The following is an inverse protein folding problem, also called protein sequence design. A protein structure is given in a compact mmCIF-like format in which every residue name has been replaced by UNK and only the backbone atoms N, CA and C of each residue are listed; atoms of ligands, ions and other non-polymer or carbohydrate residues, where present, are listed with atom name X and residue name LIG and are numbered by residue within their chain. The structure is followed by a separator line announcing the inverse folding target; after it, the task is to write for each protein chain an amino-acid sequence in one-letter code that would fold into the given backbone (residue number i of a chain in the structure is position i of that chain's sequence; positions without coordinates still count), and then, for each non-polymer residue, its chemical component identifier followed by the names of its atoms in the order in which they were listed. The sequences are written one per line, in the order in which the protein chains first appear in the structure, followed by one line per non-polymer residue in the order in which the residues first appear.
data_IF_218402824160
#
_entry.id   IF_218402824160
#
_cell.length_a   1.000
_cell.length_b   1.000
_cell.length_c   1.000
_cell.angle_alpha   90.00
_cell.angle_beta   90.00
_cell.angle_gamma   90.00
#
_symmetry.space_group_name_H-M   'P 1'
#
loop_
_entity.id
_entity.type
_entity.pdbx_description
1 polymer ?
#
# COMPACT_ATOMS: atom_id res chain seq x y z
N UNK A 1 47.71 -4.71 -37.60
CA UNK A 1 46.50 -4.58 -38.07
C UNK A 1 45.67 -3.73 -38.13
N UNK A 2 45.28 -2.76 -39.31
CA UNK A 2 44.20 -1.44 -39.59
C UNK A 2 42.58 -2.52 -39.67
N UNK A 3 41.84 -2.24 -38.61
CA UNK A 3 40.54 -2.25 -38.37
C UNK A 3 39.60 -1.94 -39.70
N UNK A 4 39.10 -2.08 -40.68
CA UNK A 4 38.53 -1.98 -41.72
C UNK A 4 36.89 -0.73 -41.19
N UNK A 5 37.19 0.38 -42.12
CA UNK A 5 35.97 1.37 -41.37
C UNK A 5 34.69 0.96 -41.67
N UNK A 6 34.01 -0.36 -42.26
CA UNK A 6 33.41 -1.25 -41.44
C UNK A 6 32.74 -2.19 -40.13
N UNK A 7 34.17 -2.67 -39.55
CA UNK A 7 34.36 -2.65 -38.45
C UNK A 7 34.38 -1.67 -37.51
N UNK A 8 34.43 -0.96 -37.64
CA UNK A 8 34.46 0.82 -37.28
C UNK A 8 32.98 1.02 -36.35
N UNK A 9 32.38 1.41 -37.20
CA UNK A 9 31.20 1.62 -37.37
C UNK A 9 30.47 0.37 -36.66
N UNK A 10 30.11 -1.02 -37.28
CA UNK A 10 30.25 -1.54 -36.09
C UNK A 10 30.26 -1.40 -34.89
N UNK A 11 31.22 -1.87 -34.65
CA UNK A 11 31.77 -1.33 -33.16
C UNK A 11 31.20 -0.19 -32.18
N UNK A 12 31.30 1.33 -33.22
CA UNK A 12 30.65 2.50 -32.57
C UNK A 12 28.93 1.72 -32.77
N UNK A 13 28.08 1.45 -33.26
CA UNK A 13 26.94 0.72 -33.28
C UNK A 13 26.68 0.28 -31.95
N UNK A 14 27.51 -0.63 -31.88
CA UNK A 14 27.03 -1.56 -30.85
C UNK A 14 27.82 -1.12 -29.42
N UNK A 15 28.63 -0.15 -29.26
CA UNK A 15 29.02 0.74 -28.35
C UNK A 15 27.36 2.15 -27.86
N UNK A 16 27.06 2.40 -28.96
CA UNK A 16 25.16 3.58 -29.02
C UNK A 16 24.50 3.03 -28.47
N UNK A 17 24.19 1.13 -28.72
CA UNK A 17 23.01 0.26 -28.48
C UNK A 17 23.23 -0.47 -26.81
N UNK A 18 24.53 -0.24 -26.85
CA UNK A 18 24.74 -0.97 -25.03
C UNK A 18 24.59 0.84 -24.20
N UNK A 19 25.19 1.33 -24.85
CA UNK A 19 25.40 3.03 -23.97
C UNK A 19 23.70 3.51 -23.66
N UNK A 20 22.87 3.58 -24.75
CA UNK A 20 21.27 3.47 -24.87
C UNK A 20 21.01 2.57 -24.02
N UNK A 21 21.08 1.29 -24.11
CA UNK A 21 20.26 0.16 -23.37
C UNK A 21 21.34 0.61 -21.68
N UNK A 22 21.91 0.75 -21.46
CA UNK A 22 22.73 1.09 -20.02
C UNK A 22 21.84 2.01 -19.92
N UNK A 23 21.90 3.47 -20.05
CA UNK A 23 21.38 4.11 -19.91
C UNK A 23 19.84 4.71 -19.58
N UNK A 24 19.07 3.48 -20.17
CA UNK A 24 17.79 2.74 -20.16
C UNK A 24 17.55 2.27 -18.98
N UNK A 25 18.78 1.44 -18.61
CA UNK A 25 19.07 0.57 -17.10
C UNK A 25 19.04 1.16 -15.73
N UNK A 26 19.82 2.22 -16.20
CA UNK A 26 20.28 3.38 -15.30
C UNK A 26 19.50 4.22 -14.70
N UNK A 27 17.90 4.43 -15.70
CA UNK A 27 17.48 6.03 -15.82
C UNK A 27 17.27 6.40 -14.04
N UNK A 28 17.02 7.42 -13.44
CA UNK A 28 16.54 7.57 -12.81
C UNK A 28 15.00 7.35 -12.00
N UNK A 29 14.27 7.13 -12.93
CA UNK A 29 13.13 7.15 -12.64
C UNK A 29 12.19 5.66 -12.37
N UNK A 30 13.06 4.75 -13.40
CA UNK A 30 13.24 3.12 -12.58
C UNK A 30 13.43 2.76 -11.46
N UNK A 31 15.10 3.74 -11.19
CA UNK A 31 15.40 3.28 -9.72
C UNK A 31 14.02 3.94 -8.57
N UNK A 32 13.54 4.96 -8.81
CA UNK A 32 12.68 5.25 -8.36
C UNK A 32 11.53 4.47 -7.90
N UNK A 33 10.96 3.86 -8.76
CA UNK A 33 9.58 3.31 -8.52
C UNK A 33 10.03 1.53 -8.59
N UNK A 34 11.43 1.54 -8.97
CA UNK A 34 12.08 -0.13 -7.79
C UNK A 34 12.00 0.41 -6.40
N UNK A 35 12.57 1.44 -6.06
CA UNK A 35 12.42 1.93 -4.69
C UNK A 35 11.41 1.88 -3.97
N UNK A 36 10.48 2.34 -4.49
CA UNK A 36 8.64 2.32 -4.11
C UNK A 36 8.20 1.55 -4.16
N UNK A 37 8.21 0.66 -4.56
CA UNK A 37 7.81 -0.55 -4.61
C UNK A 37 8.70 -1.76 -3.52
N UNK A 38 9.99 -1.61 -3.26
CA UNK A 38 10.92 -2.41 -2.29
C UNK A 38 10.43 -1.60 -1.12
N UNK A 39 10.42 -0.30 -0.59
CA UNK A 39 9.71 0.20 0.39
C UNK A 39 8.32 -0.30 0.88
N UNK A 40 7.14 0.14 -0.22
CA UNK A 40 5.85 -0.97 0.22
C UNK A 40 5.77 -1.70 0.19
N UNK A 41 6.42 -2.82 0.10
CA UNK A 41 7.07 -4.31 0.21
C UNK A 41 7.27 -4.69 2.03
N UNK A 42 8.42 -3.59 2.18
CA UNK A 42 9.07 -3.69 3.03
C UNK A 42 8.04 -2.92 4.66
N UNK A 43 7.16 -2.09 4.12
CA UNK A 43 5.93 -1.55 5.21
C UNK A 43 4.89 -2.85 5.19
N UNK A 44 4.88 -3.36 3.99
CA UNK A 44 3.63 -4.65 4.40
C UNK A 44 4.08 -6.17 5.19
N UNK A 45 5.70 -6.42 5.06
CA UNK A 45 7.07 -7.16 5.73
C UNK A 45 6.39 -7.00 6.92
N UNK A 46 6.61 -5.67 7.71
CA UNK A 46 6.60 -5.16 9.20
C UNK A 46 5.02 -5.31 9.64
N UNK A 47 4.45 -4.78 8.87
CA UNK A 47 2.86 -4.84 9.12
C UNK A 47 2.02 -6.66 9.23
N UNK A 48 2.77 -7.53 8.27
CA UNK A 48 2.49 -9.25 7.90
C UNK A 48 3.52 -9.78 9.32
N UNK A 49 4.26 -9.09 10.13
CA UNK A 49 5.10 -9.58 11.34
C UNK A 49 4.53 -8.97 12.16
N UNK A 50 3.80 -8.30 12.14
CA UNK A 50 2.59 -7.63 13.31
C UNK A 50 1.74 -8.33 13.74
N UNK A 51 0.72 -8.58 12.28
CA UNK A 51 -0.37 -9.17 12.69
C UNK A 51 0.39 -11.09 12.65
N UNK A 52 1.00 -11.64 12.49
CA UNK A 52 1.27 -12.83 12.63
C UNK A 52 1.56 -13.10 14.31
N UNK A 53 2.35 -12.26 14.85
CA UNK A 53 2.78 -12.02 16.38
C UNK A 53 1.00 -12.11 17.53
N UNK A 54 0.06 -11.25 16.80
CA UNK A 54 -1.34 -10.97 17.45
C UNK A 54 -2.23 -11.41 16.83
N UNK A 55 -2.43 -12.09 15.69
CA UNK A 55 -2.92 -12.61 15.49
C UNK A 55 -2.61 -14.28 14.47
N UNK A 56 -2.44 -15.02 15.23
CA UNK A 56 -1.46 -16.45 14.50
C UNK A 56 -2.89 -16.94 14.26
N UNK A 57 -2.66 -17.82 13.06
CA UNK A 57 -3.83 -18.82 12.35
C UNK A 57 -4.84 -17.95 11.80
N UNK A 58 -4.91 -16.79 12.25
CA UNK A 58 -6.32 -15.91 11.69
C UNK A 58 -6.30 -15.80 9.92
N UNK A 59 -7.32 -16.25 9.25
CA UNK A 59 -7.34 -16.12 7.65
C UNK A 59 -7.51 -14.65 7.20
N UNK A 60 -6.41 -13.88 6.89
CA UNK A 60 -6.86 -12.80 5.54
C UNK A 60 -6.85 -12.14 4.11
N UNK A 61 -7.47 -11.38 4.29
CA UNK A 61 -8.30 -11.10 2.85
C UNK A 61 -7.37 -9.90 2.68
N UNK A 62 -6.66 -9.61 1.93
CA UNK A 62 -6.20 -8.47 0.84
C UNK A 62 -7.12 -7.51 0.22
N UNK A 63 -7.28 -6.49 0.08
CA UNK A 63 -7.68 -5.59 -0.23
C UNK A 63 -6.76 -4.68 -1.38
N UNK A 64 -6.92 -5.20 -2.62
CA UNK A 64 -6.21 -4.62 -3.36
C UNK A 64 -6.69 -3.47 -4.25
N UNK A 65 -6.09 -3.22 -5.38
CA UNK A 65 -6.11 -2.00 -6.54
C UNK A 65 -7.39 -2.66 -7.64
N UNK A 66 -8.17 -1.70 -7.65
CA UNK A 66 -9.39 -2.48 -8.80
C UNK A 66 -8.77 -2.00 -9.98
N UNK A 67 -8.10 -1.44 -10.64
CA UNK A 67 -7.51 -1.21 -11.45
C UNK A 67 -6.45 -1.96 -12.06
N UNK A 68 -6.20 -3.57 -11.39
CA UNK A 68 -4.87 -4.04 -11.84
C UNK A 68 -5.39 -4.79 -12.75
N UNK A 69 -6.82 -5.09 -12.95
CA UNK A 69 -7.58 -6.10 -13.96
C UNK A 69 -8.02 -5.70 -15.19
N UNK A 70 -7.43 -4.57 -15.22
CA UNK A 70 -8.53 -3.73 -16.55
C UNK A 70 -7.27 -3.98 -17.82
N UNK A 71 -8.06 -4.39 -19.20
CA UNK A 71 -7.01 -4.17 -20.17
C UNK A 71 -6.29 -3.06 -20.15
N UNK A 72 -5.38 -3.10 -21.00
CA UNK A 72 -4.08 -1.53 -21.00
C UNK A 72 -3.67 -1.06 -20.39
N UNK A 73 -3.28 -1.42 -19.08
CA UNK A 73 -3.40 -0.68 -17.55
C UNK A 73 -1.82 -0.95 -17.54
N UNK A 74 -0.79 0.23 -17.25
CA UNK A 74 0.40 0.21 -17.15
C UNK A 74 0.97 -1.36 -16.12
N UNK A 75 1.52 -1.71 -16.63
CA UNK A 75 2.51 -3.34 -15.38
C UNK A 75 2.90 -2.93 -14.15
N UNK A 76 3.42 -1.25 -14.03
CA UNK A 76 3.50 -0.81 -12.71
C UNK A 76 2.47 -1.10 -11.81
N UNK A 77 1.21 -1.27 -12.01
CA UNK A 77 0.18 -1.16 -11.00
C UNK A 77 0.21 -2.27 -10.87
N UNK A 78 -0.03 -3.33 -11.58
CA UNK A 78 0.14 -4.53 -10.92
C UNK A 78 1.53 -5.13 -9.95
N UNK A 79 2.87 -4.92 -10.68
CA UNK A 79 3.98 -4.48 -10.02
C UNK A 79 4.11 -3.64 -8.61
N UNK A 80 3.10 -2.97 -8.44
CA UNK A 80 3.10 -2.43 -6.81
C UNK A 80 2.07 -3.68 -6.05
N UNK A 81 1.22 -4.48 -6.65
CA UNK A 81 0.13 -5.77 -6.04
C UNK A 81 1.23 -6.46 -5.73
N UNK A 82 2.03 -6.53 -6.80
CA UNK A 82 3.04 -8.02 -6.39
C UNK A 82 4.05 -7.43 -5.15
N UNK A 83 4.45 -6.47 -5.17
CA UNK A 83 5.53 -5.94 -3.96
C UNK A 83 4.57 -6.27 -2.89
N UNK A 84 3.52 -5.92 -2.94
CA UNK A 84 2.66 -5.55 -1.61
C UNK A 84 2.35 -6.54 -1.03
N UNK A 85 1.75 -8.33 -2.19
CA UNK A 85 1.62 -9.28 -1.80
C UNK A 85 3.00 -10.01 -0.63
N UNK A 86 3.93 -10.05 -2.00
CA UNK A 86 5.29 -10.46 -1.29
C UNK A 86 5.86 -10.21 -0.18
N UNK A 87 5.42 -8.39 0.26
CA UNK A 87 5.85 -8.32 1.76
C UNK A 87 5.22 -8.71 3.15
N UNK A 88 4.03 -8.83 2.12
CA UNK A 88 2.99 -9.67 3.41
C UNK A 88 3.06 -11.07 3.95
N UNK A 89 3.20 -11.68 2.26
CA UNK A 89 3.97 -13.43 2.52
C UNK A 89 5.06 -13.29 3.43
N UNK A 90 5.65 -12.87 3.39
CA UNK A 90 7.36 -12.20 4.13
C UNK A 90 7.00 -12.11 5.61
N UNK A 91 6.15 -10.97 5.85
CA UNK A 91 5.99 -10.70 7.52
C UNK A 91 5.47 -11.97 8.22
N UNK A 92 4.34 -12.38 7.29
CA UNK A 92 3.31 -12.94 8.11
C UNK A 92 4.00 -14.77 8.28
N UNK A 93 4.86 -14.81 7.31
CA UNK A 93 5.63 -16.17 7.33
C UNK A 93 5.03 -17.35 7.94
N UNK A 94 4.15 -17.48 7.17
CA UNK A 94 3.41 -18.83 7.33
C UNK A 94 2.25 -19.06 8.67
N UNK A 95 2.31 -18.00 9.64
CA UNK A 95 1.74 -18.01 10.60
C UNK A 95 0.54 -17.41 11.07
N UNK A 96 0.15 -17.10 9.85
CA UNK A 96 -1.69 -16.18 8.91
C UNK A 96 -1.64 -17.33 8.08
N UNK A 97 -2.96 -17.48 7.91
CA UNK A 97 -3.58 -18.01 6.27
C UNK A 97 -3.80 -17.00 5.41
N UNK A 98 -3.34 -16.31 4.25
CA UNK A 98 -3.24 -15.25 3.56
C UNK A 98 -4.39 -15.66 1.89
N UNK A 99 -5.66 -15.59 2.44
CA UNK A 99 -6.89 -16.41 1.63
C UNK A 99 -6.98 -16.09 0.05
N UNK A 100 -6.09 -14.45 -0.16
CA UNK A 100 -6.13 -13.73 -1.45
C UNK A 100 -6.09 -12.45 -1.46
N UNK A 101 -6.30 -11.88 -2.79
CA UNK A 101 -6.33 -10.56 -3.01
C UNK A 101 -7.65 -10.43 -3.70
N UNK A 102 -8.89 -9.18 -2.97
CA UNK A 102 -9.98 -9.23 -3.52
C UNK A 102 -9.72 -7.50 -4.10
N UNK A 103 -10.65 -7.86 -5.23
CA UNK A 103 -10.66 -6.20 -6.01
C UNK A 103 -12.13 -5.72 -5.73
N UNK A 104 -12.33 -4.53 -5.00
CA UNK A 104 -13.68 -3.97 -4.74
C UNK A 104 -14.32 -3.12 -6.20
N UNK A 105 -15.67 -3.35 -6.46
CA UNK A 105 -15.80 -2.99 -7.46
C UNK A 105 -16.26 -1.52 -7.54
N UNK A 106 -15.38 -0.71 -9.13
CA UNK A 106 -15.38 0.30 -8.93
C UNK A 106 -16.92 1.09 -9.28
N UNK A 107 -16.74 2.34 -8.63
CA UNK A 107 -18.40 3.17 -8.97
C UNK A 107 -18.02 3.52 -10.71
N UNK A 108 -19.33 3.93 -11.40
CA UNK A 108 -19.58 3.96 -12.99
C UNK A 108 -18.76 4.48 -13.16
N UNK A 109 -18.44 5.85 -12.56
CA UNK A 109 -17.82 7.26 -12.77
C UNK A 109 -16.21 6.63 -12.99
N UNK A 110 -15.95 6.22 -11.84
CA UNK A 110 -14.31 5.99 -11.87
C UNK A 110 -13.67 4.91 -12.79
N UNK A 111 -15.07 3.79 -12.79
CA UNK A 111 -14.43 3.04 -14.24
C UNK A 111 -14.42 3.51 -15.70
N UNK A 112 -15.26 4.72 -15.76
CA UNK A 112 -15.06 5.29 -17.08
C UNK A 112 -13.76 6.22 -17.18
N UNK A 113 -13.83 7.20 -16.12
CA UNK A 113 -12.76 8.21 -16.09
C UNK A 113 -12.40 8.45 -14.34
N UNK A 114 -11.33 7.55 -13.99
CA UNK A 114 -10.63 7.94 -12.84
C UNK A 114 -10.81 9.68 -12.43
N UNK A 115 -10.24 10.32 -13.26
CA UNK A 115 -9.68 11.52 -13.12
C UNK A 115 -11.28 12.10 -12.56
N UNK A 116 -12.17 11.91 -13.04
CA UNK A 116 -13.73 12.65 -12.57
C UNK A 116 -14.25 12.07 -11.24
N UNK A 117 -13.53 11.93 -10.28
CA UNK A 117 -14.32 11.36 -9.12
C UNK A 117 -13.54 12.45 -8.32
N UNK A 118 -14.30 13.66 -8.06
CA UNK A 118 -13.82 13.96 -6.70
C UNK A 118 -13.13 13.42 -5.56
N UNK A 119 -11.60 13.77 -5.16
CA UNK A 119 -10.80 13.79 -4.67
C UNK A 119 -10.51 14.50 -3.60
N UNK A 120 -10.46 14.32 -1.41
CA UNK A 120 -9.97 15.17 -0.68
C UNK A 120 -8.79 15.78 -1.35
N UNK A 121 -8.25 16.83 -1.59
CA UNK A 121 -7.16 17.10 -1.51
C UNK A 121 -5.74 15.99 -0.58
N UNK A 122 -4.92 16.33 -1.42
CA UNK A 122 -3.85 15.43 -0.54
C UNK A 122 -3.90 13.73 -0.08
N UNK A 123 -5.19 13.18 -0.68
CA UNK A 123 -5.30 11.69 0.07
C UNK A 123 -3.99 10.79 -0.48
N UNK A 124 -4.07 10.40 -0.34
CA UNK A 124 -2.88 9.29 -0.10
C UNK A 124 -3.38 8.10 -0.45
N UNK A 125 -4.80 7.50 -0.50
CA UNK A 125 -5.46 6.32 -0.71
C UNK A 125 -6.47 7.03 -1.76
N UNK A 126 -6.34 7.31 -2.97
CA UNK A 126 -7.44 8.08 -3.65
C UNK A 126 -8.28 6.61 -4.07
N UNK A 127 -7.54 5.43 -4.66
CA UNK A 127 -8.68 4.38 -5.36
C UNK A 127 -9.96 3.92 -4.37
N UNK A 128 -9.58 4.30 -2.90
CA UNK A 128 -10.32 4.32 -1.85
C UNK A 128 -11.97 4.75 -1.93
N UNK A 129 -11.59 5.96 -2.28
CA UNK A 129 -12.55 6.79 -3.68
C UNK A 129 -13.51 6.64 -4.24
N UNK A 130 -12.94 5.75 -4.80
CA UNK A 130 -13.39 5.43 -6.26
C UNK A 130 -13.97 3.76 -6.41
N UNK A 131 -14.59 3.11 -5.30
CA UNK A 131 -15.05 1.94 -5.39
C UNK A 131 -16.89 2.33 -5.02
N UNK A 132 -17.71 1.34 -5.01
CA UNK A 132 -19.09 1.38 -5.44
C UNK A 132 -19.27 1.50 -3.93
N UNK A 133 -20.31 2.22 -2.81
CA UNK A 133 -20.74 1.92 -1.71
C UNK A 133 -21.16 0.81 -1.18
N UNK A 134 -21.57 -0.10 -1.98
CA UNK A 134 -21.88 -1.64 -2.02
C UNK A 134 -21.09 -2.85 -1.84
N UNK A 135 -19.39 -2.30 -2.71
CA UNK A 135 -18.31 -3.03 -2.80
C UNK A 135 -17.88 -3.99 -1.88
N UNK A 136 -17.12 -2.82 -0.02
CA UNK A 136 -17.17 -4.22 0.51
C UNK A 136 -18.21 -4.88 1.62
N UNK A 137 -19.27 -4.11 1.73
CA UNK A 137 -20.09 -5.09 2.14
C UNK A 137 -20.76 -6.18 1.57
N UNK A 138 -20.21 -6.51 0.05
CA UNK A 138 -20.24 -7.41 -0.68
C UNK A 138 -19.26 -8.41 -0.59
N UNK A 139 -18.06 -7.69 -0.52
CA UNK A 139 -16.56 -8.97 0.04
C UNK A 139 -16.94 -9.39 1.39
N UNK A 140 -17.61 -8.29 1.93
CA UNK A 140 -17.73 -9.44 3.59
C UNK A 140 -19.32 -10.51 3.61
N UNK A 141 -19.57 -10.30 2.97
CA UNK A 141 -20.50 -11.59 2.79
C UNK A 141 -19.85 -12.61 1.43
N UNK A 142 -19.16 -12.33 0.99
CA UNK A 142 -18.25 -13.52 -0.24
C UNK A 142 -17.12 -14.23 0.96
N UNK A 143 -16.32 -13.04 1.96
CA UNK A 143 -15.50 -13.43 2.91
C UNK A 143 -15.48 -14.24 3.72
N UNK A 144 -17.03 -14.58 4.57
CA UNK A 144 -17.65 -14.53 6.03
C UNK A 144 -16.33 -15.44 6.77
N UNK A 145 -15.83 -16.29 6.37
CA UNK A 145 -14.38 -16.97 6.67
C UNK A 145 -12.83 -16.44 7.12
N UNK A 146 -12.93 -15.13 6.49
CA UNK A 146 -11.61 -14.21 6.79
C UNK A 146 -11.71 -12.48 7.61
N UNK A 147 -11.45 -12.87 9.23
CA UNK A 147 -11.91 -12.29 10.02
C UNK A 147 -11.05 -11.08 9.93
N UNK A 148 -10.31 -11.23 9.51
CA UNK A 148 -8.96 -9.82 9.23
C UNK A 148 -8.49 -9.30 7.94
N UNK A 149 -9.09 -8.21 7.43
CA UNK A 149 -8.15 -7.74 6.38
C UNK A 149 -7.44 -6.58 6.27
N UNK A 150 -6.54 -7.10 5.37
CA UNK A 150 -5.57 -5.93 5.26
C UNK A 150 -5.94 -5.44 3.74
N UNK A 151 -6.12 -3.67 4.01
CA UNK A 151 -6.05 -2.79 2.64
C UNK A 151 -5.30 -2.19 2.23
N UNK A 152 -5.14 -2.48 1.11
CA UNK A 152 -3.82 -1.92 0.21
C UNK A 152 -4.19 -0.30 -0.18
N UNK A 153 -5.60 -0.11 0.08
CA UNK A 153 -5.90 0.85 -0.52
C UNK A 153 -6.46 2.02 -0.08
N UNK A 154 -6.92 1.89 1.46
CA UNK A 154 -7.32 2.63 2.40
C UNK A 154 -8.76 1.91 2.70
N UNK A 155 -9.00 3.03 3.67
CA UNK A 155 -10.91 2.87 3.96
C UNK A 155 -11.49 3.44 2.82
N UNK A 156 -13.24 3.42 2.35
CA UNK A 156 -13.81 3.48 1.21
C UNK A 156 -14.44 4.99 2.15
N UNK A 157 -15.11 5.84 0.91
CA UNK A 157 -15.98 7.06 1.66
C UNK A 157 -17.06 6.58 2.46
N UNK A 158 -17.63 7.12 3.68
CA UNK A 158 -19.01 6.87 4.04
C UNK A 158 -18.80 5.31 5.02
N UNK A 159 -17.27 4.99 5.05
CA UNK A 159 -17.01 3.57 5.65
C UNK A 159 -18.09 3.73 6.73
N UNK A 160 -18.32 3.81 7.76
CA UNK A 160 -18.86 4.34 8.88
C UNK A 160 -20.01 3.88 9.18
N UNK A 161 -20.78 4.19 7.64
CA UNK A 161 -22.23 3.77 7.48
C UNK A 161 -22.29 2.42 6.82
N UNK A 162 -21.14 1.64 6.34
CA UNK A 162 -21.09 0.54 6.09
C UNK A 162 -21.31 -1.31 6.77
N UNK A 163 -22.18 -1.83 6.18
CA UNK A 163 -22.63 -2.95 7.54
C UNK A 163 -21.11 -3.60 7.40
N UNK A 164 -19.70 -4.19 6.68
CA UNK A 164 -18.93 -4.28 7.27
C UNK A 164 -17.76 -3.68 8.26
N UNK A 165 -17.96 -2.46 8.31
CA UNK A 165 -17.28 -1.36 9.47
C UNK A 165 -18.39 -1.50 10.78
N UNK A 166 -19.63 -1.69 11.00
CA UNK A 166 -20.43 -1.78 11.78
C UNK A 166 -20.33 -2.83 12.82
N UNK A 167 -20.01 -4.13 11.95
CA UNK A 167 -19.67 -5.99 12.42
C UNK A 167 -18.97 -5.78 13.30
N UNK A 168 -18.49 -6.92 14.14
CA UNK A 168 -17.35 -7.04 15.21
C UNK A 168 -16.34 -7.25 13.88
N UNK A 169 -16.38 -8.28 13.25
CA UNK A 169 -15.87 -8.67 11.83
C UNK A 169 -15.98 -8.36 10.66
N UNK A 170 -15.27 -7.93 9.85
CA UNK A 170 -13.98 -8.00 9.76
C UNK A 170 -13.09 -6.90 10.20
N UNK A 171 -11.81 -7.44 11.53
CA UNK A 171 -11.00 -6.13 11.82
C UNK A 171 -10.16 -5.64 10.08
N UNK A 172 -9.50 -4.42 10.79
CA UNK A 172 -8.56 -3.92 9.45
C UNK A 172 -7.15 -3.84 10.12
N UNK A 173 -6.48 -4.41 8.76
CA UNK A 173 -5.15 -3.77 9.19
C UNK A 173 -4.92 -2.90 7.87
N UNK A 174 -4.38 -1.36 8.14
CA UNK A 174 -4.06 -0.83 6.63
C UNK A 174 -3.20 -0.68 6.37
N UNK A 175 -2.78 0.05 5.00
CA UNK A 175 -1.38 0.38 4.93
C UNK A 175 -1.67 1.81 4.48
N UNK A 176 -1.00 3.15 4.90
CA UNK A 176 -0.73 4.24 4.42
C UNK A 176 -2.39 4.97 4.47
N UNK A 177 -3.27 4.66 4.89
CA UNK A 177 -4.28 4.84 5.01
C UNK A 177 -4.78 6.30 4.76
N UNK A 178 -6.09 7.22 4.54
CA UNK A 178 -6.34 8.61 4.44
C UNK A 178 -7.22 8.44 5.85
N UNK A 179 -7.41 8.40 6.87
CA UNK A 179 -7.83 8.03 8.24
C UNK A 179 -8.77 9.23 8.49
N UNK A 180 -9.06 10.42 7.63
CA UNK A 180 -9.86 11.52 7.62
C UNK A 180 -11.06 10.86 7.67
N UNK A 181 -11.62 9.99 6.88
CA UNK A 181 -12.72 9.15 6.64
C UNK A 181 -13.24 8.68 7.92
N UNK A 182 -12.80 8.39 8.55
CA UNK A 182 -13.38 7.92 9.84
C UNK A 182 -14.10 9.44 10.53
N UNK A 183 -13.52 10.56 10.65
CA UNK A 183 -14.61 11.57 11.07
C UNK A 183 -13.39 12.35 12.10
N UNK A 184 -12.18 12.01 12.37
CA UNK A 184 -11.43 12.81 12.85
C UNK A 184 -10.44 11.73 14.43
N UNK A 185 -9.67 12.39 15.00
CA UNK A 185 -8.14 11.48 15.58
C UNK A 185 -9.44 10.55 16.59
N UNK A 186 -10.38 10.98 17.48
CA UNK A 186 -10.86 10.46 18.49
C UNK A 186 -11.90 9.39 17.56
N UNK A 187 -12.20 9.42 16.52
CA UNK A 187 -12.78 8.22 15.63
C UNK A 187 -12.18 7.45 15.29
N UNK A 188 -10.85 7.35 15.24
CA UNK A 188 -9.74 6.39 14.93
C UNK A 188 -9.15 5.51 16.03
N UNK A 189 -9.12 6.89 17.09
CA UNK A 189 -8.86 5.89 18.68
C UNK A 189 -10.25 5.34 19.15
N UNK A 190 -11.36 5.44 18.99
CA UNK A 190 -12.24 4.87 19.07
C UNK A 190 -12.38 3.33 18.21
N UNK A 191 -11.58 3.44 17.20
CA UNK A 191 -12.05 2.28 16.32
C UNK A 191 -10.71 1.47 16.43
N UNK A 192 -9.29 2.09 17.01
CA UNK A 192 -8.18 1.21 17.63
C UNK A 192 -9.00 0.54 18.79
N UNK A 193 -9.32 1.19 19.89
CA UNK A 193 -10.30 0.65 21.27
C UNK A 193 -11.25 -0.06 21.05
N UNK A 194 -12.11 -0.45 19.90
CA UNK A 194 -12.81 -1.49 19.54
C UNK A 194 -12.29 -2.67 19.31
N UNK A 195 -10.94 -2.48 18.76
CA UNK A 195 -10.47 -3.51 18.05
C UNK A 195 -10.83 -4.16 16.21
N UNK A 196 -11.43 -2.95 15.89
CA UNK A 196 -12.26 -2.62 14.57
C UNK A 196 -10.71 -2.39 13.46
N UNK A 197 -9.86 -1.19 14.08
CA UNK A 197 -8.65 -1.59 13.69
C UNK A 197 -7.22 -2.11 14.51
N UNK A 198 -6.67 -2.74 13.90
CA UNK A 198 -5.55 -3.75 14.65
C UNK A 198 -4.31 -3.60 14.77
N UNK A 199 -4.24 -2.63 13.08
CA UNK A 199 -2.46 -2.16 12.82
C UNK A 199 -2.56 -1.27 11.47
N UNK A 200 -1.97 -0.08 11.62
CA UNK A 200 -1.71 0.82 10.56
C UNK A 200 -0.71 1.50 10.51
N UNK A 201 0.31 1.44 9.40
CA UNK A 201 1.19 1.98 8.62
C UNK A 201 1.00 3.60 8.47
N UNK A 202 1.52 4.21 8.91
CA UNK A 202 1.40 5.30 8.17
C UNK A 202 3.11 5.97 7.73
N UNK A 203 2.90 7.28 6.87
CA UNK A 203 3.90 7.78 6.89
C UNK A 203 4.60 8.57 8.16
N UNK A 204 6.11 8.34 8.23
CA UNK A 204 6.39 9.37 9.81
C UNK A 204 6.68 10.59 9.27
N UNK A 205 5.78 11.89 10.04
CA UNK A 205 6.53 12.89 10.03
C UNK A 205 8.31 13.00 9.80
N UNK A 206 8.12 14.19 8.92
CA UNK A 206 9.21 14.22 8.34
C UNK A 206 10.73 13.32 7.92
N UNK A 207 9.58 12.11 7.98
CA UNK A 207 10.11 11.35 6.29
C UNK A 207 11.71 11.77 5.38
N UNK A 208 12.08 10.85 5.33
CA UNK A 208 13.60 11.34 4.34
C UNK A 208 12.69 11.47 2.96
N UNK A 209 12.91 12.33 2.20
CA UNK A 209 12.59 12.30 0.64
C UNK A 209 12.72 10.76 -0.32
N UNK A 210 11.73 10.83 -1.06
CA UNK A 210 11.94 9.14 -1.87
C UNK A 210 13.34 9.04 -2.59
N UNK A 211 13.67 10.15 -2.76
CA UNK A 211 15.42 9.87 -3.63
C UNK A 211 16.39 9.89 -2.52
N UNK A 212 16.21 9.62 -1.27
CA UNK A 212 17.14 9.72 -0.22
C UNK A 212 17.35 8.44 -0.46
N UNK A 213 18.71 7.90 -0.34
CA UNK A 213 19.12 6.71 -0.11
C UNK A 213 18.91 5.52 0.91
N UNK A 214 18.36 4.42 0.72
CA UNK A 214 18.18 3.82 1.63
C UNK A 214 18.96 3.13 2.83
N UNK A 215 18.13 2.94 4.10
CA UNK A 215 19.03 2.44 5.08
C UNK A 215 19.71 1.05 4.79
N UNK A 216 20.66 0.28 5.81
CA UNK A 216 21.38 -0.69 5.29
C UNK A 216 20.59 -2.06 5.99
N UNK A 217 19.76 -1.40 7.12
CA UNK A 217 18.17 -2.74 7.42
C UNK A 217 17.52 -2.47 7.23
N UNK A 218 16.54 -3.49 7.24
CA UNK A 218 15.03 -3.44 6.77
C UNK A 218 14.67 -2.36 7.76
N UNK A 219 14.87 -2.84 8.99
CA UNK A 219 13.79 -2.12 10.16
C UNK A 219 14.40 -1.05 10.50
N UNK A 220 15.46 -0.33 10.22
CA UNK A 220 15.50 1.36 10.65
C UNK A 220 15.56 2.07 9.29
N UNK A 221 15.15 1.13 7.94
CA UNK A 221 14.62 1.74 6.80
C UNK A 221 13.05 1.89 7.11
N UNK A 222 12.48 1.09 7.60
CA UNK A 222 10.75 1.13 7.92
C UNK A 222 10.41 2.03 8.90
N UNK A 223 11.69 2.00 9.69
CA UNK A 223 11.62 3.51 11.07
C UNK A 223 11.30 4.55 10.91
N UNK A 224 12.69 4.85 9.82
CA UNK A 224 12.85 6.10 9.45
C UNK A 224 12.11 6.76 8.36
N UNK A 225 11.51 6.19 7.49
CA UNK A 225 10.08 6.57 6.54
C UNK A 225 8.70 6.08 6.99
N UNK A 226 8.27 5.44 8.17
CA UNK A 226 6.97 4.89 8.38
C UNK A 226 6.64 5.08 9.85
N UNK A 227 5.71 4.52 10.45
CA UNK A 227 4.86 4.45 11.63
C UNK A 227 4.11 3.22 11.66
N UNK A 228 4.28 2.15 12.82
CA UNK A 228 3.14 0.79 13.38
C UNK A 228 2.70 1.45 13.79
N UNK A 229 1.41 1.96 13.84
CA UNK A 229 0.18 2.23 14.51
C UNK A 229 -0.66 1.42 15.12
N UNK A 230 -0.45 0.75 16.50
CA UNK A 230 -1.09 -0.25 16.91
C UNK A 230 -2.03 0.41 18.17
N UNK A 231 -2.70 -0.46 18.78
CA UNK A 231 -3.79 -0.52 20.12
C UNK A 231 -2.52 0.40 21.42
N UNK A 232 -1.74 -0.46 21.48
CA UNK A 232 -0.57 -0.51 22.55
C UNK A 232 0.39 1.36 22.38
N UNK A 233 0.13 1.55 21.17
CA UNK A 233 1.55 2.69 20.92
C UNK A 233 0.40 4.03 20.97
N UNK A 234 -0.77 3.76 19.70
CA UNK A 234 -1.41 5.19 19.67
C UNK A 234 -1.39 6.12 20.80
N UNK A 235 -1.50 6.46 21.28
CA UNK A 235 -1.14 7.34 22.33
C UNK A 235 -0.36 7.90 22.61
N UNK A 236 0.94 7.08 22.73
CA UNK A 236 2.56 7.93 22.50
C UNK A 236 2.93 8.30 21.50
N UNK A 237 2.12 8.09 19.92
CA UNK A 237 2.15 8.33 19.22
C UNK A 237 1.71 9.87 18.84
N UNK A 238 0.53 9.93 19.23
CA UNK A 238 -0.37 11.34 19.51
C UNK A 238 0.20 12.27 20.33
N UNK A 239 1.18 12.03 21.43
CA UNK A 239 1.82 12.76 22.11
C UNK A 239 3.18 13.21 21.29
N UNK A 240 3.49 12.64 20.73
CA UNK A 240 4.78 12.77 20.11
C UNK A 240 4.20 13.56 18.41
N UNK A 241 3.14 13.15 18.25
CA UNK A 241 3.09 13.61 16.78
C UNK A 241 1.56 13.83 16.51
N UNK A 242 0.89 15.01 17.46
CA UNK A 242 -0.48 15.42 17.78
C UNK A 242 -1.17 15.69 16.69
N UNK A 243 -1.08 15.85 15.48
CA UNK A 243 -1.51 16.52 13.94
C UNK A 243 -1.72 14.16 13.19
N UNK A 244 -0.92 13.42 13.94
CA UNK A 244 -0.74 12.47 13.15
C UNK A 244 -1.80 11.50 12.22
N UNK A 245 -3.07 12.12 12.46
CA UNK A 245 -4.24 11.92 11.70
C UNK A 245 -4.84 12.54 10.78
N UNK A 246 -4.24 14.16 11.01
CA UNK A 246 -5.30 15.32 10.68
C UNK A 246 -4.23 16.15 9.32
N UNK A 247 -2.77 15.80 9.79
CA UNK A 247 -1.37 16.12 9.12
C UNK A 247 -1.40 15.98 7.80
N UNK A 248 -0.82 16.46 6.43
CA UNK A 248 -0.88 16.57 5.39
C UNK A 248 0.57 16.03 4.83
N UNK A 249 0.78 14.89 5.04
CA UNK A 249 1.91 14.19 4.41
C UNK A 249 1.94 14.02 2.99
#
# INVERSE_FOLDING_TARGET
MRLSKTTWVALLCLAAVSAVGLRFLLSPERALRRAARDRRSLALEMLGDHLARHHPGERILVVGNPFVERPGQPGDIRAFEEAAWRGLERGVAGRCDLVGIVRPALNPRAAADPTSVPLPPNTTTPLSFMTTPDAWDRIWREHPDAPLWVSLIGLPAGVTRMAVWQEPTPRFALLLPDLRVLGGPEAVHAAFRSGKLVAVVLNRPGAPPESAAPAADARTEFERRHLLVTPDNIDALLRQYPGLFTLRF
#
